data_IF_445602151783
#
_entry.id   IF_445602151783
#
_cell.length_a   1.000
_cell.length_b   1.000
_cell.length_c   1.000
_cell.angle_alpha   90.00
_cell.angle_beta   90.00
_cell.angle_gamma   90.00
#
_symmetry.space_group_name_H-M   'P 1'
#
loop_
_entity.id
_entity.type
_entity.pdbx_description
1 polymer ?
#
# COMPACT_ATOMS: atom_id res chain seq x y z
N UNK A 1 9.24 -8.22 -3.99
CA UNK A 1 8.48 -7.09 -3.28
C UNK A 1 7.68 -6.20 -4.66
N UNK A 2 6.68 -6.12 -4.54
CA UNK A 2 5.88 -5.14 -5.68
C UNK A 2 4.98 -4.28 -4.91
N UNK A 3 4.89 -3.40 -5.40
CA UNK A 3 4.41 -1.85 -4.85
C UNK A 3 2.85 -2.11 -5.42
N UNK A 4 1.60 -1.19 -5.14
CA UNK A 4 0.77 -1.35 -5.59
C UNK A 4 -0.23 -0.53 -5.77
N UNK A 5 -1.23 -0.02 -5.93
CA UNK A 5 -2.32 1.07 -6.55
C UNK A 5 -3.29 1.19 -5.33
N UNK A 6 -3.72 0.14 -4.84
CA UNK A 6 -5.48 0.25 -3.84
C UNK A 6 -5.04 -0.59 -2.98
N UNK A 7 -5.65 -0.79 -1.57
CA UNK A 7 -5.28 -1.08 0.02
C UNK A 7 -6.96 -0.86 0.35
N UNK A 8 -7.23 -2.64 0.77
CA UNK A 8 -8.29 -2.43 1.57
C UNK A 8 -7.68 -2.69 2.95
N UNK A 9 -7.71 -2.13 4.20
CA UNK A 9 -7.22 -2.06 5.49
C UNK A 9 -7.47 -3.27 6.17
N UNK A 10 -8.92 -3.26 6.28
CA UNK A 10 -10.18 -4.20 6.58
C UNK A 10 -9.92 -6.03 6.53
N UNK A 11 -9.55 -5.77 4.86
CA UNK A 11 -9.51 -7.62 4.31
C UNK A 11 -7.55 -7.61 4.51
N UNK A 12 -6.95 -6.89 4.76
CA UNK A 12 -5.66 -6.80 4.25
C UNK A 12 -5.52 -7.21 2.75
N UNK A 13 -6.28 -6.54 1.78
CA UNK A 13 -6.08 -6.81 0.40
C UNK A 13 -5.42 -5.41 -0.37
N UNK A 14 -4.90 -5.66 -1.10
CA UNK A 14 -3.82 -4.88 -2.28
C UNK A 14 -4.33 -5.25 -3.32
N UNK A 15 -4.65 -4.20 -4.56
CA UNK A 15 -4.47 -4.53 -5.95
C UNK A 15 -3.50 -3.62 -6.82
N UNK A 16 -3.23 -3.86 -8.00
CA UNK A 16 -2.46 -3.50 -8.83
C UNK A 16 -3.24 -3.35 -10.17
N UNK A 17 -3.32 -1.82 -10.40
CA UNK A 17 -3.55 -0.93 -11.65
C UNK A 17 -2.56 -1.49 -12.56
N UNK A 18 -3.56 -2.03 -13.92
CA UNK A 18 -3.26 -2.90 -15.45
C UNK A 18 -3.82 -1.98 -16.34
N UNK A 19 -2.52 -1.60 -17.14
CA UNK A 19 -3.02 -1.14 -18.33
C UNK A 19 -2.56 -1.78 -19.39
N UNK A 20 -1.64 -2.84 -19.30
CA UNK A 20 -0.61 -3.58 -20.28
C UNK A 20 -1.51 -4.81 -20.72
N UNK A 21 -1.65 -5.60 -21.74
CA UNK A 21 -2.76 -6.71 -21.92
C UNK A 21 -2.25 -7.51 -21.34
N UNK A 22 -0.54 -7.74 -21.20
CA UNK A 22 -0.29 -8.55 -20.37
C UNK A 22 0.11 -8.61 -18.72
N UNK A 23 -0.54 -7.82 -18.50
CA UNK A 23 -0.53 -7.46 -17.17
C UNK A 23 0.71 -7.09 -16.26
N UNK A 24 1.82 -6.66 -17.30
CA UNK A 24 3.23 -5.88 -17.26
C UNK A 24 3.45 -6.67 -15.83
N UNK A 25 4.42 -5.68 -14.85
CA UNK A 25 5.65 -6.64 -13.84
C UNK A 25 5.03 -7.38 -12.79
N UNK A 26 3.50 -7.31 -12.50
CA UNK A 26 2.77 -8.48 -11.61
C UNK A 26 2.92 -9.30 -12.17
N UNK A 27 3.04 -9.50 -13.38
CA UNK A 27 3.02 -11.36 -13.43
C UNK A 27 4.46 -11.72 -13.88
N UNK A 28 5.67 -10.99 -13.45
CA UNK A 28 6.51 -11.53 -13.68
C UNK A 28 6.72 -11.82 -12.13
N UNK A 29 6.86 -10.90 -11.33
CA UNK A 29 6.49 -10.97 -10.02
C UNK A 29 6.15 -11.77 -9.19
N UNK A 30 4.90 -12.57 -9.27
CA UNK A 30 3.94 -13.96 -9.64
C UNK A 30 5.15 -14.71 -9.84
N UNK A 31 5.23 -14.78 -11.25
CA UNK A 31 6.23 -16.15 -11.68
C UNK A 31 7.36 -16.32 -10.68
N UNK A 32 7.78 -15.58 -10.14
CA UNK A 32 9.26 -15.15 -9.37
C UNK A 32 8.99 -15.64 -7.89
N UNK A 33 7.39 -15.69 -7.43
CA UNK A 33 6.76 -16.31 -5.83
C UNK A 33 6.09 -17.83 -5.95
N UNK A 34 6.07 -18.13 -7.50
CA UNK A 34 5.11 -19.40 -7.72
C UNK A 34 6.64 -20.39 -7.81
N UNK A 35 7.49 -19.75 -8.54
CA UNK A 35 8.14 -20.38 -9.41
C UNK A 35 9.28 -21.21 -8.30
N UNK A 36 9.57 -20.27 -6.93
CA UNK A 36 11.30 -20.11 -6.26
C UNK A 36 10.13 -20.18 -4.64
N UNK A 37 8.91 -20.11 -4.72
CA UNK A 37 8.26 -20.59 -3.29
C UNK A 37 8.47 -19.72 -2.74
N UNK A 38 8.60 -18.68 -2.56
CA UNK A 38 9.23 -17.01 -1.89
C UNK A 38 7.58 -16.11 -1.65
N UNK A 39 7.80 -15.87 -0.07
CA UNK A 39 6.49 -14.77 0.17
C UNK A 39 6.73 -13.09 -0.84
N UNK A 40 5.55 -12.82 -1.33
CA UNK A 40 5.43 -11.84 -1.51
C UNK A 40 5.11 -10.38 -0.72
N UNK A 41 5.78 -9.51 -0.45
CA UNK A 41 5.66 -8.51 0.75
C UNK A 41 5.51 -7.23 -0.55
N UNK A 42 3.75 -6.76 0.08
CA UNK A 42 3.12 -5.43 -0.82
C UNK A 42 3.37 -4.55 0.15
N UNK A 43 4.59 -3.48 -0.58
CA UNK A 43 4.80 -2.35 0.37
C UNK A 43 3.01 -1.23 -0.67
N UNK A 44 2.38 -0.64 0.33
CA UNK A 44 1.57 0.22 0.08
C UNK A 44 1.08 0.97 0.94
N UNK A 45 1.14 2.82 0.32
CA UNK A 45 0.78 3.56 1.50
C UNK A 45 -0.56 4.08 1.44
N UNK A 46 -1.45 4.18 3.07
CA UNK A 46 -2.56 4.48 3.06
C UNK A 46 -3.06 5.14 2.48
N UNK A 47 -2.72 6.57 1.60
CA UNK A 47 -3.25 7.29 0.70
C UNK A 47 -4.01 6.24 -0.40
N UNK A 48 -3.06 5.23 -0.27
CA UNK A 48 -4.19 4.17 -1.61
C UNK A 48 -5.47 3.60 -1.29
N UNK A 49 -5.98 3.95 0.42
CA UNK A 49 -7.21 3.46 0.62
C UNK A 49 -8.36 3.31 -0.26
N UNK A 50 -9.28 1.52 -0.18
CA UNK A 50 -10.51 2.01 -1.13
C UNK A 50 -11.20 1.15 -0.05
N UNK A 51 -12.57 2.00 0.04
CA UNK A 51 -13.60 1.57 0.88
C UNK A 51 -13.93 0.88 0.04
N UNK A 52 -14.01 -0.45 0.43
CA UNK A 52 -14.63 -1.97 -0.62
C UNK A 52 -14.07 -3.10 -0.77
N UNK A 53 -14.45 -4.19 -0.98
CA UNK A 53 -13.73 -5.10 -1.18
C UNK A 53 -13.25 -5.27 -2.72
N UNK A 54 -11.80 -5.73 -2.53
CA UNK A 54 -10.84 -5.28 -3.96
C UNK A 54 -11.55 -6.53 -4.75
N UNK A 55 -11.76 -7.64 -4.51
CA UNK A 55 -12.15 -8.58 -5.55
C UNK A 55 -13.94 -7.94 -6.35
N UNK A 56 -14.42 -7.46 -5.63
CA UNK A 56 -15.93 -7.02 -6.12
C UNK A 56 -15.70 -5.47 -6.98
N UNK A 57 -14.57 -4.99 -6.91
CA UNK A 57 -14.46 -3.83 -7.42
C UNK A 57 -13.82 -4.41 -8.64
N UNK A 58 -13.14 -5.47 -8.48
CA UNK A 58 -11.79 -6.13 -9.60
C UNK A 58 -12.68 -6.58 -10.87
N UNK A 59 -13.51 -7.58 -10.29
CA UNK A 59 -15.07 -7.69 -11.35
C UNK A 59 -15.45 -7.28 -12.30
N UNK A 60 -16.02 -6.09 -11.69
CA UNK A 60 -16.61 -4.80 -12.27
C UNK A 60 -16.09 -4.44 -13.25
N UNK A 61 -14.61 -3.75 -12.82
CA UNK A 61 -14.07 -3.26 -13.70
C UNK A 61 -12.55 -3.89 -14.83
N UNK A 62 -13.08 -5.16 -14.14
CA UNK A 62 -12.26 -6.34 -15.41
C UNK A 62 -13.45 -7.27 -16.35
N UNK A 63 -14.80 -6.56 -16.53
CA UNK A 63 -15.64 -7.56 -17.01
C UNK A 63 -15.44 -7.33 -18.35
N UNK A 64 -15.51 -8.58 -19.35
CA UNK A 64 -15.54 -8.87 -20.87
C UNK A 64 -15.91 -7.95 -21.83
N UNK A 65 -15.76 -6.89 -22.62
CA UNK A 65 -15.86 -5.82 -23.12
C UNK A 65 -15.72 -4.40 -22.91
N UNK A 66 -15.52 -4.67 -21.21
CA UNK A 66 -15.06 -2.99 -20.73
C UNK A 66 -13.83 -2.63 -21.35
N UNK A 67 -13.97 -1.20 -21.05
CA UNK A 67 -12.47 -0.55 -21.45
C UNK A 67 -12.46 0.10 -20.17
N UNK A 68 -10.82 0.33 -20.52
CA UNK A 68 -10.30 1.51 -19.19
C UNK A 68 -8.82 0.25 -18.43
N UNK A 69 -8.80 0.69 -17.49
CA UNK A 69 -7.77 -0.12 -16.62
C UNK A 69 -7.96 -1.07 -16.17
N UNK A 70 -7.59 -2.30 -15.88
CA UNK A 70 -7.71 -3.31 -14.99
C UNK A 70 -7.49 -3.50 -13.93
N UNK A 71 -8.10 -3.59 -12.77
CA UNK A 71 -7.80 -4.42 -11.05
C UNK A 71 -7.39 -5.48 -10.93
N UNK A 72 -6.18 -5.71 -10.45
CA UNK A 72 -6.03 -7.12 -9.62
C UNK A 72 -5.41 -7.30 -8.70
N UNK A 73 -6.14 -7.47 -8.10
CA UNK A 73 -6.56 -7.96 -6.30
C UNK A 73 -5.43 -9.20 -6.38
N UNK A 74 -3.98 -9.14 -5.70
CA UNK A 74 -2.84 -9.61 -5.89
C UNK A 74 -2.83 -10.64 -4.82
N UNK A 75 -2.04 -11.77 -4.63
CA UNK A 75 -1.68 -12.79 -3.34
C UNK A 75 -0.31 -12.12 -3.09
N UNK A 76 -0.56 -11.81 -1.79
CA UNK A 76 0.84 -10.95 -0.99
C UNK A 76 0.47 -10.54 0.81
N UNK A 77 1.59 -10.58 1.23
CA UNK A 77 1.40 -9.84 2.40
C UNK A 77 1.27 -8.56 2.30
N UNK A 78 0.23 -8.07 2.57
CA UNK A 78 0.29 -5.90 2.57
C UNK A 78 0.84 -5.50 3.61
N UNK A 79 1.51 -4.80 3.36
CA UNK A 79 2.63 -3.99 3.93
C UNK A 79 2.62 -2.55 3.85
N UNK A 80 1.96 -1.45 5.43
CA UNK A 80 1.89 -0.19 4.93
C UNK A 80 2.41 0.43 6.07
N UNK A 81 2.57 1.89 6.08
CA UNK A 81 3.09 2.87 6.81
C UNK A 81 3.07 2.28 8.75
N UNK A 82 1.59 1.98 8.56
CA UNK A 82 1.13 1.17 10.10
C UNK A 82 1.67 -0.25 10.73
N UNK A 83 2.02 -0.80 9.62
CA UNK A 83 2.92 -2.28 9.91
C UNK A 83 4.19 -1.60 9.88
N UNK A 84 4.92 -0.32 9.45
CA UNK A 84 6.55 -0.20 9.30
C UNK A 84 6.65 0.90 10.61
N UNK A 85 5.88 1.58 11.50
CA UNK A 85 5.68 2.25 12.73
C UNK A 85 5.96 0.88 13.53
N UNK A 86 4.97 -0.15 13.40
CA UNK A 86 5.05 -1.07 14.46
C UNK A 86 6.47 -1.73 14.26
N UNK A 87 7.26 -2.22 12.96
CA UNK A 87 7.77 -3.13 13.32
C UNK A 87 9.17 -2.63 13.77
N UNK A 88 9.47 -0.91 13.30
CA UNK A 88 11.12 -0.48 13.28
C UNK A 88 10.75 0.09 14.59
N UNK A 89 9.78 0.37 15.52
CA UNK A 89 9.82 0.92 16.86
C UNK A 89 9.08 0.68 17.97
N UNK A 90 7.94 -0.27 17.38
CA UNK A 90 7.26 -1.19 18.44
C UNK A 90 6.08 -0.34 18.97
N UNK A 91 6.04 0.82 18.31
CA UNK A 91 4.68 1.68 18.57
C UNK A 91 3.64 1.22 18.02
N UNK A 92 2.59 1.29 18.07
CA UNK A 92 1.31 1.21 17.46
C UNK A 92 0.93 2.39 16.78
N UNK A 93 0.08 2.51 15.66
CA UNK A 93 -0.43 3.40 14.69
C UNK A 93 -1.68 3.27 14.28
N UNK A 94 -2.28 4.26 14.43
CA UNK A 94 -3.62 4.59 14.03
C UNK A 94 -3.75 5.61 12.95
N UNK A 95 -4.35 5.84 11.66
CA UNK A 95 -4.88 6.67 10.56
C UNK A 95 -6.22 7.35 10.79
N UNK A 96 -5.74 8.61 11.61
CA UNK A 96 -7.13 9.39 11.75
C UNK A 96 -7.53 10.34 11.08
N UNK A 97 -6.97 10.71 9.90
CA UNK A 97 -7.42 11.32 9.12
C UNK A 97 -6.56 11.26 7.81
N UNK A 98 -7.04 11.49 6.36
CA UNK A 98 -7.04 11.54 4.88
C UNK A 98 -6.60 12.64 4.25
N UNK A 99 -6.39 13.05 3.30
CA UNK A 99 -6.66 14.65 2.76
C UNK A 99 -5.61 15.69 3.01
N UNK A 100 -5.11 16.98 1.95
CA UNK A 100 -4.50 17.55 2.50
C UNK A 100 -5.05 18.76 1.35
N UNK A 101 -4.47 19.72 1.37
CA UNK A 101 -4.96 20.86 0.56
C UNK A 101 -3.17 21.38 -0.32
N UNK A 102 -3.24 22.17 -1.53
CA UNK A 102 -1.64 22.91 -1.41
C UNK A 102 -0.60 22.08 -1.61
N UNK A 103 -0.71 20.80 -2.29
CA UNK A 103 0.59 20.04 -2.55
C UNK A 103 0.35 18.86 -1.54
N UNK A 104 -0.67 19.00 -0.60
CA UNK A 104 -0.59 17.51 0.34
C UNK A 104 -1.55 16.94 0.25
N UNK A 105 -2.26 16.85 -0.83
CA UNK A 105 -3.33 15.76 -1.67
C UNK A 105 -3.45 14.26 -1.25
N UNK A 106 -1.90 13.74 -1.15
CA UNK A 106 -2.32 12.51 -1.17
C UNK A 106 -1.92 12.44 0.73
N UNK A 107 -1.60 13.20 1.38
CA UNK A 107 -1.06 13.61 2.85
C UNK A 107 -2.22 12.73 3.86
N UNK A 108 -1.96 12.28 4.91
CA UNK A 108 -2.77 11.69 6.37
C UNK A 108 -2.08 11.68 7.14
N UNK A 109 -2.91 11.73 8.29
CA UNK A 109 -2.81 11.76 9.44
C UNK A 109 -2.77 10.45 10.01
N UNK A 110 -1.44 10.06 11.22
CA UNK A 110 -1.51 8.87 11.82
C UNK A 110 -1.54 9.41 13.89
N UNK A 111 -1.91 8.53 14.16
CA UNK A 111 -2.01 8.74 16.19
C UNK A 111 -1.04 7.36 16.40
N UNK A 112 -0.40 7.90 16.43
CA UNK A 112 1.28 7.10 17.52
C UNK A 112 1.07 6.69 18.56
N UNK A 113 0.95 5.54 19.33
CA UNK A 113 1.12 5.64 20.73
C UNK A 113 2.29 4.60 21.23
N UNK A 114 2.65 4.43 22.24
CA UNK A 114 3.44 3.46 23.11
C UNK A 114 3.95 3.72 24.30
N UNK A 115 4.84 3.36 24.30
CA UNK A 115 5.71 4.09 25.25
C UNK A 115 6.41 5.22 24.87
N UNK A 116 7.38 6.13 26.22
CA UNK A 116 7.83 7.52 25.74
C UNK A 116 9.70 7.12 24.56
N UNK A 117 9.91 5.85 24.64
CA UNK A 117 11.25 5.12 24.04
C UNK A 117 10.86 5.16 22.55
N UNK A 118 9.50 4.71 22.83
CA UNK A 118 8.74 4.17 21.29
C UNK A 118 8.26 5.27 20.17
N UNK A 119 7.76 5.79 21.10
CA UNK A 119 7.23 7.48 20.49
C UNK A 119 7.84 8.25 20.03
N UNK A 120 9.61 8.22 20.89
CA UNK A 120 11.02 9.18 20.34
C UNK A 120 10.98 8.46 19.36
N UNK A 121 11.29 6.80 19.42
CA UNK A 121 11.69 6.54 18.00
C UNK A 121 10.84 6.27 16.54
N UNK A 122 9.41 6.39 16.99
CA UNK A 122 8.76 6.69 15.92
C UNK A 122 8.44 8.44 15.45
N UNK A 123 8.83 9.07 15.94
CA UNK A 123 8.97 10.68 15.92
C UNK A 123 10.31 10.89 15.16
N UNK A 124 11.52 10.19 15.42
CA UNK A 124 12.84 10.22 14.88
C UNK A 124 12.75 9.52 13.49
N UNK A 125 12.21 8.33 13.42
CA UNK A 125 11.95 7.87 12.09
C UNK A 125 11.03 8.87 11.16
N UNK A 126 9.48 9.13 11.59
CA UNK A 126 9.33 9.92 10.28
C UNK A 126 9.84 11.43 9.91
N UNK A 127 10.48 12.13 11.11
CA UNK A 127 11.00 12.80 10.70
C UNK A 127 12.15 12.77 9.95
N UNK A 128 13.25 11.99 9.97
CA UNK A 128 14.35 11.17 8.78
C UNK A 128 13.62 11.21 7.30
N UNK A 129 12.46 11.35 7.10
CA UNK A 129 11.70 10.56 5.75
C UNK A 129 11.13 11.79 5.43
N UNK A 130 10.12 12.42 6.18
CA UNK A 130 9.28 13.51 6.00
C UNK A 130 9.99 14.34 4.67
N UNK A 131 11.20 14.29 4.37
CA UNK A 131 11.87 15.34 3.03
C UNK A 131 12.80 14.58 2.29
N UNK A 132 12.42 13.35 2.02
CA UNK A 132 12.85 12.44 0.87
C UNK A 132 12.36 13.14 -0.49
N UNK A 133 13.32 13.32 -1.40
CA UNK A 133 12.90 13.95 -2.45
C UNK A 133 12.26 13.19 -3.59
N UNK A 134 11.19 13.40 -4.29
CA UNK A 134 10.11 13.03 -4.93
C UNK A 134 11.36 11.94 -6.31
N UNK A 135 10.54 10.81 -6.14
CA UNK A 135 11.12 9.88 -7.07
C UNK A 135 11.72 10.58 -8.74
N UNK A 136 12.66 10.41 -8.96
CA UNK A 136 12.56 10.19 -10.01
C UNK A 136 13.42 9.43 -11.32
N UNK A 137 12.23 8.61 -12.37
CA UNK A 137 11.99 8.19 -13.31
C UNK A 137 13.95 8.13 -13.99
#
# INVERSE_FOLDING_TARGET
>A
MKGANAVDLQRKQAAILIGHPKAGTIVVALQAVLGRRVKLIIPVGLEKRVNGDLFCIAEKVNEPGTKGIRLFPTPGQVFTEIDAVHFLTGATAELISGGGVSGAEGSYWLAITGTEEQEEAAEKLLTSVAYEPAFSL
#
